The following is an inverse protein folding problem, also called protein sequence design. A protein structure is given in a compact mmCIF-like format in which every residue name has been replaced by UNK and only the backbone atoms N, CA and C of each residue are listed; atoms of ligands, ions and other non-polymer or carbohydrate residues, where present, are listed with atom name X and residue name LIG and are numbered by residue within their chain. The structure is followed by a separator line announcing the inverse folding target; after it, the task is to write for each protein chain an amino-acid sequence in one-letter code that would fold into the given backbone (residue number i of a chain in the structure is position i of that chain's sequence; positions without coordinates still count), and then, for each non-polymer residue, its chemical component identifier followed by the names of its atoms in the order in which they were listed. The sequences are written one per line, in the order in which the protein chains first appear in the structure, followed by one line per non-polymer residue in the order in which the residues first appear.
data_IF_232319221351
#
_entry.id   IF_232319221351
#
_cell.length_a   1.000
_cell.length_b   1.000
_cell.length_c   1.000
_cell.angle_alpha   90.00
_cell.angle_beta   90.00
_cell.angle_gamma   90.00
#
_symmetry.space_group_name_H-M   'P 1'
#
loop_
_entity.id
_entity.type
_entity.pdbx_description
1 polymer ?
#
# COMPACT_ATOMS: atom_id res chain seq x y z
N UNK A 1 12.38 19.83 9.48
CA UNK A 1 11.39 18.77 9.68
C UNK A 1 11.30 18.16 8.62
N UNK A 2 12.02 17.06 8.50
CA UNK A 2 11.99 16.24 7.28
C UNK A 2 10.47 16.01 7.13
N UNK A 3 9.42 16.22 6.42
CA UNK A 3 8.34 15.94 6.08
C UNK A 3 8.63 14.43 5.26
N UNK A 4 9.67 14.06 4.78
CA UNK A 4 9.51 13.14 4.21
C UNK A 4 9.04 11.60 4.92
N UNK A 5 9.48 11.35 6.17
CA UNK A 5 9.00 10.68 6.70
C UNK A 5 7.83 10.14 7.27
N UNK A 6 6.92 11.14 7.52
CA UNK A 6 5.56 11.15 7.85
C UNK A 6 5.02 11.30 6.99
N UNK A 7 5.29 11.98 5.34
CA UNK A 7 5.05 11.30 4.39
C UNK A 7 5.14 10.38 4.15
N UNK A 8 5.94 9.82 3.87
CA UNK A 8 6.25 8.22 3.24
C UNK A 8 5.53 7.27 4.01
N UNK A 9 5.07 7.57 5.51
CA UNK A 9 4.34 6.54 6.46
C UNK A 9 3.34 6.99 5.82
N UNK A 10 2.89 8.19 5.32
CA UNK A 10 1.38 8.23 5.06
C UNK A 10 0.60 7.95 3.49
N UNK A 11 1.94 8.13 2.66
CA UNK A 11 2.10 7.86 1.52
C UNK A 11 2.28 6.25 1.71
N UNK A 12 2.69 5.29 2.59
CA UNK A 12 2.59 3.91 2.46
C UNK A 12 0.96 3.69 3.05
N UNK A 13 0.79 3.87 3.62
CA UNK A 13 -0.86 4.12 4.21
C UNK A 13 -1.87 4.32 2.82
N UNK A 14 -1.24 5.43 2.50
CA UNK A 14 -2.36 5.52 1.21
C UNK A 14 -2.80 4.78 0.26
N UNK A 15 -1.46 4.54 -0.12
CA UNK A 15 -1.00 3.28 -1.06
C UNK A 15 -1.65 1.67 -0.83
N UNK A 16 -1.58 1.57 0.56
CA UNK A 16 -2.57 0.65 1.35
C UNK A 16 -3.52 0.51 1.03
N UNK A 17 -4.52 1.52 1.19
CA UNK A 17 -5.93 1.87 1.32
C UNK A 17 -6.27 1.28 -0.13
N UNK A 18 -7.26 -0.04 0.25
CA UNK A 18 -7.88 -0.59 -0.62
C UNK A 18 -8.48 0.65 -1.70
N UNK A 19 -9.32 1.78 -1.42
CA UNK A 19 -9.52 3.21 -2.17
C UNK A 19 -8.98 3.70 -2.60
N UNK A 20 -7.48 4.17 -2.54
CA UNK A 20 -6.76 5.35 -2.67
C UNK A 20 -6.39 4.92 -4.70
N UNK A 21 -6.16 4.01 -4.56
CA UNK A 21 -6.28 3.58 -6.62
C UNK A 21 -7.42 3.46 -7.32
N UNK A 22 -8.59 3.31 -6.89
CA UNK A 22 -10.19 2.99 -7.33
C UNK A 22 -10.56 4.79 -7.44
N UNK A 23 -10.34 5.20 -6.37
CA UNK A 23 -10.26 6.78 -6.39
C UNK A 23 -9.61 7.76 -7.26
N UNK A 24 -7.99 7.55 -7.14
CA UNK A 24 -7.52 8.01 -8.09
C UNK A 24 -7.84 8.05 -10.02
N UNK A 25 -8.08 6.44 -10.13
CA UNK A 25 -8.40 6.08 -11.55
C UNK A 25 -10.12 6.43 -11.76
N UNK A 26 -10.85 6.53 -10.55
CA UNK A 26 -12.48 7.24 -11.23
C UNK A 26 -12.18 8.65 -11.48
N UNK A 27 -11.76 9.47 -10.61
CA UNK A 27 -11.03 10.77 -10.99
C UNK A 27 -10.64 10.78 -12.63
N UNK A 28 -10.03 10.29 -13.13
CA UNK A 28 -8.85 10.41 -14.51
C UNK A 28 -10.17 10.08 -15.39
N UNK A 29 -11.15 8.97 -15.19
CA UNK A 29 -11.93 8.95 -15.93
C UNK A 29 -13.31 9.68 -16.04
N UNK A 30 -13.58 10.18 -15.03
CA UNK A 30 -13.89 11.33 -15.22
C UNK A 30 -13.91 12.36 -15.99
N UNK A 31 -12.24 12.65 -15.57
CA UNK A 31 -11.36 13.84 -16.86
C UNK A 31 -11.63 13.44 -17.97
N UNK A 32 -11.06 12.11 -18.22
CA UNK A 32 -11.23 11.29 -19.66
C UNK A 32 -12.94 11.70 -20.05
N UNK A 33 -13.93 11.55 -19.98
CA UNK A 33 -15.50 11.46 -19.97
C UNK A 33 -15.53 12.83 -20.76
N UNK A 34 -15.34 14.03 -19.90
CA UNK A 34 -14.88 15.43 -19.85
C UNK A 34 -14.42 15.86 -21.68
N UNK A 35 -13.21 15.08 -21.07
CA UNK A 35 -12.20 15.78 -22.18
C UNK A 35 -12.92 14.72 -23.55
N UNK A 36 -13.56 14.01 -23.87
CA UNK A 36 -13.89 12.86 -25.27
C UNK A 36 -15.31 13.54 -25.46
N UNK A 37 -16.17 14.20 -24.26
CA UNK A 37 -17.32 14.29 -24.94
C UNK A 37 -17.18 16.24 -25.49
N UNK A 38 -16.13 16.76 -24.80
CA UNK A 38 -15.71 17.87 -25.20
C UNK A 38 -15.10 17.91 -26.56
N UNK A 39 -14.18 17.12 -27.03
CA UNK A 39 -13.96 17.03 -28.30
C UNK A 39 -14.94 16.73 -29.14
N UNK A 40 -15.59 15.90 -29.29
CA UNK A 40 -16.78 15.59 -30.01
C UNK A 40 -17.63 17.07 -29.85
N UNK A 41 -17.70 17.87 -29.08
CA UNK A 41 -18.95 19.22 -29.14
C UNK A 41 -17.73 20.41 -30.10
N UNK A 42 -16.54 19.89 -30.14
CA UNK A 42 -15.77 20.77 -31.40
C UNK A 42 -16.04 20.28 -32.54
N UNK A 43 -16.33 19.64 -33.29
CA UNK A 43 -17.31 19.00 -34.23
C UNK A 43 -15.98 18.14 -35.00
N UNK A 44 -14.98 17.87 -34.37
CA UNK A 44 -13.76 16.30 -34.80
C UNK A 44 -14.37 15.31 -34.80
N UNK A 45 -15.66 15.25 -35.36
CA UNK A 45 -16.53 13.68 -35.41
C UNK A 45 -15.46 12.67 -36.51
N UNK A 46 -14.91 11.73 -36.16
CA UNK A 46 -14.80 10.43 -37.56
C UNK A 46 -15.98 10.16 -38.42
N UNK A 47 -15.77 10.46 -39.85
CA UNK A 47 -16.22 10.81 -40.61
C UNK A 47 -16.83 9.21 -41.23
N UNK A 48 -18.11 8.52 -41.25
CA UNK A 48 -18.26 7.22 -41.14
C UNK A 48 -19.39 6.27 -40.39
N UNK A 49 -19.49 6.68 -39.16
CA UNK A 49 -20.01 5.96 -37.71
C UNK A 49 -21.81 7.09 -37.69
N UNK A 50 -22.08 6.26 -38.35
CA UNK A 50 -23.31 6.88 -38.08
C UNK A 50 -24.40 6.30 -36.91
N UNK A 51 -23.95 6.43 -35.45
CA UNK A 51 -24.22 6.00 -34.23
C UNK A 51 -25.65 6.78 -33.82
N UNK A 52 -26.61 5.90 -33.98
CA UNK A 52 -27.81 6.39 -33.15
C UNK A 52 -27.94 7.10 -31.86
N UNK A 53 -28.50 7.79 -30.98
CA UNK A 53 -28.63 8.48 -29.64
C UNK A 53 -29.25 7.07 -28.88
N UNK A 54 -29.83 6.19 -29.55
CA UNK A 54 -30.56 4.91 -28.97
C UNK A 54 -29.21 3.77 -29.01
N UNK A 55 -28.51 3.98 -30.01
CA UNK A 55 -27.62 2.68 -30.14
C UNK A 55 -26.48 3.17 -29.24
N UNK A 56 -26.06 4.46 -28.93
CA UNK A 56 -25.06 4.88 -28.36
C UNK A 56 -25.52 4.58 -26.41
N UNK A 57 -26.48 4.65 -26.52
CA UNK A 57 -27.23 4.36 -25.19
C UNK A 57 -27.41 3.14 -24.60
N UNK A 58 -27.63 2.18 -25.50
CA UNK A 58 -27.82 0.74 -25.59
C UNK A 58 -26.40 0.22 -25.43
N UNK A 59 -25.07 0.89 -25.99
CA UNK A 59 -23.90 0.20 -25.88
C UNK A 59 -23.37 0.60 -24.85
N UNK A 60 -23.49 1.80 -23.92
CA UNK A 60 -23.09 2.24 -22.83
C UNK A 60 -23.72 2.13 -21.74
N UNK A 61 -25.11 1.53 -21.93
CA UNK A 61 -25.73 0.79 -20.57
C UNK A 61 -25.45 -1.17 -20.55
N UNK A 62 -25.41 -1.12 -21.43
CA UNK A 62 -24.71 -2.91 -21.39
C UNK A 62 -23.04 -2.92 -21.36
N UNK A 63 -22.26 -1.86 -21.54
CA UNK A 63 -20.92 -2.14 -20.86
C UNK A 63 -20.69 -1.41 -19.39
N UNK A 64 -22.07 -0.66 -18.78
CA UNK A 64 -21.82 0.10 -17.55
C UNK A 64 -22.78 -1.46 -16.78
N UNK A 65 -23.80 -2.03 -17.46
CA UNK A 65 -24.38 -2.81 -16.58
C UNK A 65 -23.42 -4.05 -16.54
N UNK A 66 -22.90 -4.83 -16.92
CA UNK A 66 -21.40 -5.58 -17.21
C UNK A 66 -20.53 -5.07 -16.31
N UNK A 67 -19.90 -4.04 -16.72
CA UNK A 67 -19.17 -3.34 -15.35
C UNK A 67 -19.53 -3.83 -14.12
N UNK A 68 -20.62 -3.63 -13.89
CA UNK A 68 -21.53 -3.73 -12.16
C UNK A 68 -21.01 -5.14 -11.94
N UNK A 69 -21.44 -5.87 -12.67
CA UNK A 69 -21.34 -7.54 -12.55
C UNK A 69 -20.10 -7.74 -12.02
N UNK A 70 -18.79 -7.57 -12.92
CA UNK A 70 -17.85 -7.94 -13.00
C UNK A 70 -16.72 -7.16 -11.28
N UNK A 71 -16.97 -6.25 -11.24
CA UNK A 71 -16.97 -5.12 -10.10
C UNK A 71 -17.45 -6.11 -8.76
N UNK A 72 -19.14 -6.85 -9.03
CA UNK A 72 -19.20 -7.25 -7.69
C UNK A 72 -18.62 -8.97 -7.66
N UNK A 73 -18.19 -9.39 -8.84
CA UNK A 73 -17.35 -11.27 -8.79
C UNK A 73 -16.29 -10.97 -8.31
N UNK A 74 -15.43 -9.46 -8.97
CA UNK A 74 -14.31 -9.54 -8.39
C UNK A 74 -14.07 -8.87 -6.55
N UNK A 75 -14.99 -8.37 -6.46
CA UNK A 75 -14.90 -8.28 -4.69
C UNK A 75 -15.47 -9.64 -4.21
N UNK A 76 -16.16 -10.67 -4.33
CA UNK A 76 -16.33 -11.89 -3.86
C UNK A 76 -15.42 -12.44 -3.85
N UNK A 77 -14.51 -12.49 -5.02
CA UNK A 77 -13.27 -13.67 -5.44
C UNK A 77 -12.40 -12.96 -4.03
N UNK A 78 -12.12 -11.78 -4.18
CA UNK A 78 -11.16 -10.59 -3.41
C UNK A 78 -11.26 -11.28 -1.96
N UNK A 79 -13.02 -11.29 -0.83
CA UNK A 79 -13.42 -11.88 -0.13
C UNK A 79 -13.32 -13.29 0.29
N UNK A 80 -13.61 -14.12 -1.05
CA UNK A 80 -12.98 -15.59 -0.56
C UNK A 80 -11.60 -15.81 -0.59
N UNK A 81 -10.96 -15.12 -1.10
CA UNK A 81 -9.33 -15.43 -1.20
C UNK A 81 -8.87 -14.96 0.46
N UNK A 82 -9.64 -13.37 1.04
CA UNK A 82 -9.03 -13.59 2.06
C UNK A 82 -9.34 -14.53 3.37
N UNK A 83 -10.42 -14.88 2.88
CA UNK A 83 -11.66 -15.80 4.12
C UNK A 83 -10.38 -16.67 4.06
N UNK A 84 -10.58 -17.97 2.73
CA UNK A 84 -9.31 -19.10 2.88
C UNK A 84 -7.58 -18.60 2.68
N UNK A 85 -7.39 -17.20 2.86
CA UNK A 85 -6.03 -16.81 3.15
C UNK A 85 -5.67 -16.54 4.94
N UNK A 86 -7.10 -15.89 5.88
CA UNK A 86 -6.82 -15.95 6.88
C UNK A 86 -6.84 -17.58 7.51
N UNK A 87 -8.21 -18.48 7.00
CA UNK A 87 -7.87 -19.81 7.37
C UNK A 87 -6.69 -20.34 7.46
N UNK A 88 -5.86 -20.58 5.76
CA UNK A 88 -4.72 -21.30 5.47
C UNK A 88 -3.42 -20.60 6.38
N UNK A 89 -3.62 -19.16 6.81
CA UNK A 89 -1.93 -18.71 6.88
C UNK A 89 -1.93 -17.78 8.64
N UNK A 90 -1.41 -17.18 8.60
CA UNK A 90 -1.51 -16.41 9.80
C UNK A 90 -1.83 -15.33 9.48
N UNK A 91 -2.40 -14.69 10.67
CA UNK A 91 -3.50 -13.28 10.21
C UNK A 91 -2.88 -11.96 9.52
N UNK A 92 -1.26 -12.52 10.05
CA UNK A 92 -0.15 -10.96 10.06
C UNK A 92 -0.18 -11.13 8.37
N UNK A 93 0.00 -12.25 7.54
CA UNK A 93 0.29 -12.07 6.50
C UNK A 93 -1.34 -11.85 5.45
N UNK A 94 -2.05 -12.00 5.92
CA UNK A 94 -3.57 -10.76 5.43
C UNK A 94 -3.63 -9.85 5.15
N UNK A 95 -2.52 -8.84 5.52
CA UNK A 95 -2.29 -7.24 5.08
C UNK A 95 -1.61 -7.72 3.81
N UNK A 96 -0.84 -8.62 3.71
CA UNK A 96 -0.19 -8.37 1.95
C UNK A 96 -1.73 -8.72 0.94
N UNK A 97 -2.08 -9.34 1.11
CA UNK A 97 -3.41 -9.66 0.22
C UNK A 97 -4.53 -8.04 0.07
N UNK A 98 -4.46 -7.79 0.96
CA UNK A 98 -5.29 -6.14 1.12
C UNK A 98 -4.61 -5.78 0.06
N UNK A 99 -3.24 -5.69 0.39
CA UNK A 99 -2.24 -4.62 -0.05
C UNK A 99 -1.97 -5.33 -1.79
N UNK A 100 -2.38 -5.79 -2.30
CA UNK A 100 -2.10 -6.04 -4.02
C UNK A 100 -2.55 -5.18 -4.24
N UNK A 101 -1.31 -5.11 -5.01
CA UNK A 101 -1.30 -3.71 -5.84
C UNK A 101 -2.16 -4.02 -7.31
N UNK A 102 -1.90 -5.34 -8.23
CA UNK A 102 -2.84 -5.57 -9.22
C UNK A 102 -3.71 -5.88 -9.14
N UNK A 103 -4.67 -6.70 -8.42
CA UNK A 103 -5.87 -6.15 -7.97
C UNK A 103 -6.83 -4.99 -7.63
N UNK A 104 -5.93 -4.42 -6.77
CA UNK A 104 -6.58 -2.89 -6.85
C UNK A 104 -6.64 -1.98 -7.88
N UNK A 105 -5.59 -2.44 -8.61
CA UNK A 105 -5.38 -1.48 -10.65
C UNK A 105 -6.80 -2.44 -11.29
N UNK A 106 -6.69 -3.32 -10.84
CA UNK A 106 -7.73 -3.43 -12.13
C UNK A 106 -9.03 -3.47 -11.64
N UNK A 107 -9.63 -3.98 -10.57
CA UNK A 107 -10.54 -3.31 -9.89
C UNK A 107 -10.96 -1.55 -10.05
N UNK A 108 -9.73 -0.86 -10.30
CA UNK A 108 -9.81 0.35 -10.58
C UNK A 108 -10.36 0.95 -11.81
N UNK A 109 -9.84 -0.26 -12.87
CA UNK A 109 -9.86 -0.23 -14.09
C UNK A 109 -11.70 -0.48 -14.44
N UNK A 110 -12.04 -1.79 -13.89
CA UNK A 110 -13.72 -1.72 -13.82
C UNK A 110 -14.72 -0.75 -13.73
N UNK A 111 -14.26 0.08 -11.98
CA UNK A 111 -14.64 1.12 -11.80
C UNK A 111 -14.81 2.20 -12.33
N UNK A 112 -13.81 2.53 -12.90
CA UNK A 112 -13.66 3.26 -14.05
C UNK A 112 -14.20 3.39 -15.39
N UNK A 113 -14.38 2.35 -16.11
CA UNK A 113 -15.47 2.41 -16.73
C UNK A 113 -16.45 2.53 -16.80
N UNK A 114 -16.78 1.80 -15.95
CA UNK A 114 -18.50 1.88 -15.05
C UNK A 114 -18.80 3.15 -15.25
N UNK A 115 -18.18 4.45 -14.29
CA UNK A 115 -18.02 5.38 -14.44
C UNK A 115 -17.96 6.58 -15.40
N UNK A 116 -16.92 5.94 -16.11
CA UNK A 116 -16.99 6.96 -17.50
C UNK A 116 -18.48 6.60 -18.27
N UNK A 117 -19.24 5.41 -18.62
CA UNK A 117 -19.82 4.98 -19.37
C UNK A 117 -21.49 6.01 -18.93
N UNK A 118 -21.59 5.57 -17.37
CA UNK A 118 -22.43 6.64 -16.85
C UNK A 118 -22.31 8.02 -17.47
N UNK A 119 -21.37 8.57 -17.51
CA UNK A 119 -20.85 10.00 -17.41
C UNK A 119 -21.05 10.89 -19.23
N UNK A 120 -20.80 9.63 -19.84
CA UNK A 120 -20.87 9.97 -21.28
C UNK A 120 -22.66 9.69 -21.87
N UNK A 121 -22.76 8.63 -21.12
CA UNK A 121 -24.38 8.69 -21.32
C UNK A 121 -24.99 9.59 -20.80
N UNK A 122 -25.12 10.69 -19.82
CA UNK A 122 -25.17 11.51 -19.78
C UNK A 122 -25.25 12.32 -20.34
N UNK A 123 -24.26 12.62 -21.13
CA UNK A 123 -23.78 13.90 -22.14
C UNK A 123 -25.27 13.70 -23.22
N UNK A 124 -25.36 12.29 -23.56
CA UNK A 124 -26.05 12.14 -25.12
C UNK A 124 -27.41 13.09 -24.79
N UNK A 125 -27.77 13.99 -26.14
CA UNK A 125 -29.18 14.85 -25.89
C UNK A 125 -29.10 14.31 -26.92
N UNK A 126 -31.10 14.25 -26.56
CA UNK A 126 -31.96 13.45 -27.83
C UNK A 126 -32.97 14.90 -27.63
N UNK A 127 -33.21 15.95 -27.85
CA UNK A 127 -34.18 17.03 -27.77
C UNK A 127 -35.22 16.96 -28.59
N UNK A 128 -34.90 16.71 -29.88
CA UNK A 128 -35.64 16.40 -31.16
C UNK A 128 -35.23 17.87 -32.34
N UNK A 129 -34.60 18.77 -31.37
CA UNK A 129 -34.13 19.70 -32.22
C UNK A 129 -32.61 20.43 -32.29
N UNK A 130 -31.81 18.96 -31.57
CA UNK A 130 -30.78 19.64 -31.43
C UNK A 130 -30.37 17.68 -31.25
N UNK A 131 -29.82 17.00 -31.86
CA UNK A 131 -29.09 15.48 -31.67
C UNK A 131 -27.40 15.39 -31.28
N UNK A 132 -27.22 15.54 -30.29
CA UNK A 132 -25.93 15.32 -29.63
C UNK A 132 -25.20 13.52 -29.63
N UNK A 133 -24.70 13.04 -30.01
CA UNK A 133 -23.93 11.92 -29.81
C UNK A 133 -22.67 12.02 -29.90
N UNK A 134 -21.80 11.88 -28.48
CA UNK A 134 -20.30 11.63 -28.46
C UNK A 134 -19.90 10.92 -29.13
N UNK A 135 -19.31 10.98 -30.55
CA UNK A 135 -19.02 9.03 -31.01
C UNK A 135 -17.50 8.92 -30.45
N UNK A 136 -16.73 9.56 -30.29
CA UNK A 136 -14.80 9.46 -29.57
C UNK A 136 -15.15 8.76 -28.62
N UNK A 137 -16.31 9.51 -27.79
CA UNK A 137 -16.33 9.16 -26.20
C UNK A 137 -17.04 7.45 -26.20
N UNK A 138 -17.86 6.99 -26.88
CA UNK A 138 -18.45 5.76 -27.50
C UNK A 138 -17.39 5.32 -27.59
N UNK A 139 -16.61 5.29 -28.65
CA UNK A 139 -15.72 3.91 -29.36
C UNK A 139 -14.65 4.41 -28.06
N UNK A 140 -14.11 5.19 -26.89
CA UNK A 140 -13.28 4.85 -26.00
C UNK A 140 -13.67 4.24 -24.77
N UNK A 141 -15.44 4.01 -24.84
CA UNK A 141 -16.21 2.69 -24.33
C UNK A 141 -15.77 1.71 -24.49
N UNK A 142 -16.02 1.48 -25.67
CA UNK A 142 -16.01 0.29 -26.17
C UNK A 142 -14.28 -0.06 -25.98
N UNK A 143 -13.08 0.67 -26.16
CA UNK A 143 -11.59 0.06 -25.90
C UNK A 143 -11.51 -0.21 -24.16
N UNK A 144 -12.23 0.61 -23.69
CA UNK A 144 -12.16 0.29 -22.10
C UNK A 144 -12.84 -0.63 -21.42
N UNK A 145 -13.82 -1.49 -22.43
CA UNK A 145 -15.01 -2.47 -22.37
C UNK A 145 -13.51 -3.70 -22.74
N UNK A 146 -13.13 -3.63 -23.69
CA UNK A 146 -11.96 -4.66 -23.93
C UNK A 146 -10.83 -4.79 -23.50
N UNK A 147 -10.45 -3.30 -22.82
CA UNK A 147 -9.34 -3.51 -21.87
C UNK A 147 -9.94 -4.38 -20.22
N UNK A 148 -11.13 -4.11 -19.96
CA UNK A 148 -11.98 -4.72 -18.86
C UNK A 148 -11.57 -5.97 -18.98
N UNK A 149 -11.70 -6.21 -19.96
CA UNK A 149 -12.19 -7.77 -20.36
C UNK A 149 -10.98 -8.70 -20.35
N UNK A 150 -10.10 -7.94 -20.80
CA UNK A 150 -8.47 -8.81 -20.58
C UNK A 150 -7.91 -8.59 -19.33
N UNK A 151 -8.19 -7.56 -18.35
CA UNK A 151 -7.92 -7.08 -17.13
C UNK A 151 -8.53 -8.13 -16.21
N UNK A 152 -10.04 -8.46 -16.63
CA UNK A 152 -10.76 -10.15 -15.71
C UNK A 152 -10.09 -10.80 -15.87
N UNK A 153 -9.56 -11.30 -17.30
CA UNK A 153 -8.67 -12.66 -17.28
C UNK A 153 -7.57 -13.08 -17.04
N UNK A 154 -6.83 -11.78 -16.78
CA UNK A 154 -5.22 -11.62 -15.92
C UNK A 154 -5.95 -11.30 -14.94
N UNK A 155 -6.75 -10.43 -13.72
CA UNK A 155 -7.13 -10.96 -12.34
C UNK A 155 -7.47 -12.39 -12.21
N UNK A 156 -8.11 -13.38 -12.90
CA UNK A 156 -8.19 -14.85 -12.29
C UNK A 156 -7.13 -15.54 -12.65
N UNK A 157 -6.10 -15.58 -13.42
CA UNK A 157 -5.00 -16.08 -13.58
C UNK A 157 -3.99 -15.15 -11.72
N UNK A 158 -3.97 -14.44 -11.91
CA UNK A 158 -3.67 -13.62 -10.94
C UNK A 158 -3.59 -14.25 -9.16
N UNK A 159 -4.98 -14.16 -9.38
CA UNK A 159 -5.44 -14.88 -8.01
C UNK A 159 -5.51 -16.07 -8.00
N UNK A 160 -5.43 -16.95 -8.54
CA UNK A 160 -5.30 -18.49 -8.58
C UNK A 160 -3.72 -18.85 -8.26
N UNK A 161 -2.54 -17.74 -9.05
CA UNK A 161 -0.88 -17.73 -8.65
C UNK A 161 -1.11 -17.19 -7.12
N UNK A 162 -1.59 -16.10 -6.44
CA UNK A 162 -1.61 -15.71 -5.65
C UNK A 162 -2.10 -17.08 -4.53
N UNK A 163 -3.06 -17.90 -4.76
CA UNK A 163 -3.55 -18.62 -3.91
C UNK A 163 -2.27 -20.12 -3.54
N UNK A 164 -1.43 -19.89 -4.21
CA UNK A 164 0.02 -20.80 -4.52
C UNK A 164 0.68 -20.10 -3.23
N UNK A 165 0.97 -21.12 -2.21
CA UNK A 165 1.36 -20.71 -1.03
C UNK A 165 3.03 -20.67 -1.43
N UNK A 166 3.83 -20.50 -2.41
CA UNK A 166 5.16 -20.91 -2.88
C UNK A 166 5.46 -19.22 -3.56
N UNK A 167 3.89 -18.42 -3.77
CA UNK A 167 4.39 -17.27 -4.26
C UNK A 167 4.29 -16.24 -2.88
N UNK A 168 4.17 -16.58 -2.15
CA UNK A 168 3.53 -16.07 -0.64
C UNK A 168 4.87 -15.91 -0.23
N UNK A 169 5.64 -17.21 0.28
CA UNK A 169 6.86 -17.50 0.27
C UNK A 169 7.75 -16.60 -0.35
N UNK A 170 7.66 -16.54 -1.42
CA UNK A 170 8.62 -16.17 -2.56
C UNK A 170 8.86 -14.40 -1.87
N UNK A 171 7.97 -13.81 -1.98
CA UNK A 171 7.53 -12.75 -1.97
C UNK A 171 7.62 -12.01 -0.52
N UNK A 172 7.56 -12.71 0.89
CA UNK A 172 8.02 -12.45 2.21
C UNK A 172 9.78 -12.73 1.70
N UNK A 173 10.41 -13.53 1.44
CA UNK A 173 11.30 -13.52 1.57
C UNK A 173 12.40 -12.43 1.06
N UNK A 174 11.77 -11.98 -0.26
CA UNK A 174 12.09 -11.19 -1.53
C UNK A 174 12.27 -9.90 -0.19
N UNK A 175 10.99 -9.33 -0.22
CA UNK A 175 10.49 -8.48 0.61
C UNK A 175 11.77 -8.06 2.76
N UNK A 176 11.70 -9.11 3.01
CA UNK A 176 12.82 -9.70 3.64
C UNK A 176 14.37 -9.22 3.56
N UNK A 177 14.47 -10.16 2.82
CA UNK A 177 16.03 -9.66 2.00
C UNK A 177 16.13 -8.19 1.72
N UNK A 178 15.68 -7.62 0.99
CA UNK A 178 15.63 -6.02 0.60
C UNK A 178 15.66 -5.39 2.00
N UNK A 179 14.69 -5.46 2.77
CA UNK A 179 15.05 -4.73 4.17
C UNK A 179 16.33 -5.05 4.46
N UNK A 180 16.92 -6.30 4.67
CA UNK A 180 18.12 -6.14 5.23
C UNK A 180 19.07 -5.90 4.42
N UNK A 181 19.13 -5.67 3.14
CA UNK A 181 19.89 -5.28 2.43
C UNK A 181 20.00 -3.45 3.25
N UNK A 182 19.00 -2.84 2.93
CA UNK A 182 18.68 -1.47 3.49
C UNK A 182 19.72 -1.47 4.79
N UNK A 183 19.28 -2.24 5.68
CA UNK A 183 19.52 -2.33 7.08
C UNK A 183 21.33 -1.98 7.08
N UNK A 184 21.65 -3.40 5.94
CA UNK A 184 22.98 -3.39 5.85
C UNK A 184 23.95 -2.17 5.58
N UNK A 185 23.02 -1.76 4.39
CA UNK A 185 23.44 -0.64 3.55
C UNK A 185 23.90 0.80 4.08
N UNK A 186 22.59 1.03 5.05
CA UNK A 186 22.50 1.88 6.34
C UNK A 186 23.97 2.18 7.66
N UNK A 187 24.08 0.98 8.27
CA UNK A 187 24.76 0.17 9.02
C UNK A 187 27.05 0.98 8.31
N UNK A 188 26.55 0.60 7.64
CA UNK A 188 27.61 0.54 7.02
C UNK A 188 28.23 2.27 6.23
N UNK A 189 27.11 3.53 6.05
CA UNK A 189 27.31 4.28 6.02
C UNK A 189 27.59 5.40 7.33
N UNK A 190 26.97 4.66 8.30
CA UNK A 190 27.37 5.32 10.14
C UNK A 190 28.80 4.79 10.43
N UNK A 191 29.11 3.23 10.04
CA UNK A 191 30.43 2.38 10.64
C UNK A 191 31.67 3.44 9.95
N UNK A 192 32.03 4.44 10.28
CA UNK A 192 33.40 5.19 9.87
C UNK A 192 34.11 4.45 11.32
N UNK A 193 34.99 3.64 10.30
CA UNK A 193 36.54 2.51 11.01
C UNK A 193 36.21 1.55 11.94
N UNK A 194 36.77 0.71 10.99
CA UNK A 194 37.05 -0.50 12.00
C UNK A 194 37.28 -0.31 13.47
N UNK A 195 38.16 0.66 13.44
CA UNK A 195 38.46 0.91 15.08
C UNK A 195 37.19 1.17 16.02
N UNK A 196 37.45 0.14 17.03
CA UNK A 196 36.41 0.48 18.17
C UNK A 196 34.66 0.02 17.87
N UNK A 197 34.53 -1.53 18.26
CA UNK A 197 33.11 -1.60 19.27
C UNK A 197 33.55 -0.27 20.70
N UNK A 198 33.45 1.17 20.36
CA UNK A 198 32.94 1.55 21.28
C UNK A 198 32.02 0.92 22.19
N UNK A 199 32.56 0.81 23.59
CA UNK A 199 31.11 0.19 24.55
C UNK A 199 30.24 1.50 24.51
N UNK A 200 28.72 1.06 23.94
CA UNK A 200 27.76 2.26 23.80
C UNK A 200 27.61 2.53 25.48
N UNK A 201 27.97 4.16 26.04
CA UNK A 201 28.26 4.00 27.16
C UNK A 201 27.25 3.86 27.92
N UNK A 202 27.30 3.31 28.88
CA UNK A 202 25.89 3.06 29.71
C UNK A 202 25.36 4.95 30.26
N UNK A 203 23.77 4.63 29.90
CA UNK A 203 23.45 6.15 30.61
C UNK A 203 23.10 6.30 31.71
N UNK A 204 23.60 8.00 32.28
CA UNK A 204 24.17 8.25 33.26
C UNK A 204 22.91 8.38 34.28
N UNK A 205 22.70 8.26 35.08
CA UNK A 205 21.45 8.39 36.29
C UNK A 205 20.71 10.10 36.20
N UNK A 206 21.02 11.03 35.27
CA UNK A 206 21.05 11.95 35.34
C UNK A 206 20.19 12.13 33.54
N UNK A 207 20.25 10.79 32.62
CA UNK A 207 19.45 10.94 31.95
C UNK A 207 18.07 11.26 31.73
N UNK A 208 17.77 11.50 31.02
CA UNK A 208 16.37 12.10 30.62
C UNK A 208 15.71 10.98 30.06
N UNK A 209 14.88 10.75 30.60
CA UNK A 209 13.57 9.56 29.78
C UNK A 209 12.71 10.34 29.13
N UNK A 210 12.68 9.98 27.26
CA UNK A 210 11.89 10.38 26.88
C UNK A 210 10.25 9.16 26.20
N UNK A 211 9.25 9.67 26.92
CA UNK A 211 7.94 9.00 26.53
C UNK A 211 7.67 8.91 25.31
N UNK A 212 6.79 7.70 25.59
CA UNK A 212 5.96 7.60 23.97
C UNK A 212 4.38 8.28 24.59
N UNK A 213 3.72 8.99 23.96
CA UNK A 213 2.81 9.37 23.77
C UNK A 213 1.66 8.72 23.31
N UNK A 214 2.01 7.98 22.63
CA UNK A 214 1.18 6.50 22.14
C UNK A 214 1.22 5.38 21.99
N UNK A 215 0.12 4.31 22.11
CA UNK A 215 0.37 3.19 22.21
C UNK A 215 0.62 2.40 20.24
N UNK A 216 1.82 1.39 20.49
CA UNK A 216 1.76 0.89 19.15
C UNK A 216 2.97 0.17 18.81
N UNK A 217 2.92 -0.28 17.59
CA UNK A 217 4.77 -0.49 17.51
C UNK A 217 5.19 0.49 16.64
N UNK A 218 6.87 0.58 16.94
CA UNK A 218 7.76 1.26 16.15
C UNK A 218 7.69 1.02 15.03
N UNK A 219 7.04 1.63 13.88
CA UNK A 219 7.50 1.20 12.61
C UNK A 219 8.49 1.75 11.51
N UNK A 220 8.63 2.97 11.77
CA UNK A 220 10.27 3.42 11.55
C UNK A 220 10.85 4.26 12.20
N UNK A 221 11.91 4.70 11.95
CA UNK A 221 13.06 5.70 12.67
C UNK A 221 13.88 6.59 11.96
N UNK A 222 13.97 7.83 11.82
CA UNK A 222 14.98 8.70 11.19
C UNK A 222 16.07 8.89 12.26
N UNK A 223 16.87 7.80 12.16
CA UNK A 223 18.21 7.70 12.65
C UNK A 223 18.95 9.29 12.21
N UNK A 224 18.95 9.01 10.71
CA UNK A 224 19.95 10.38 10.30
C UNK A 224 19.33 11.61 11.01
N UNK A 225 17.94 11.78 11.46
CA UNK A 225 17.48 13.25 11.53
C UNK A 225 18.12 13.21 13.25
N UNK A 226 18.29 12.28 13.95
CA UNK A 226 18.20 11.61 15.58
C UNK A 226 19.80 12.13 15.64
N UNK A 227 20.52 11.41 14.54
CA UNK A 227 22.04 11.88 14.84
C UNK A 227 22.43 13.54 15.03
N UNK A 228 21.62 13.98 13.70
CA UNK A 228 21.64 15.74 13.16
C UNK A 228 21.29 16.42 14.86
N UNK A 229 20.21 16.42 15.14
CA UNK A 229 19.72 16.49 16.25
C UNK A 229 20.61 16.47 17.69
N UNK A 230 21.41 15.59 17.58
CA UNK A 230 22.11 14.77 19.05
C UNK A 230 23.40 15.58 18.71
N UNK A 231 24.17 15.77 17.38
CA UNK A 231 25.39 16.16 17.42
C UNK A 231 25.15 17.83 17.41
N UNK A 232 23.82 18.41 16.42
CA UNK A 232 23.63 20.17 16.99
C UNK A 232 23.46 20.51 18.52
N UNK A 233 22.86 19.83 19.55
CA UNK A 233 22.90 19.79 20.62
C UNK A 233 24.00 19.67 22.25
N UNK A 234 24.90 18.59 21.20
CA UNK A 234 26.00 17.98 22.19
C UNK A 234 25.64 17.32 22.79
N UNK A 235 24.67 16.20 22.29
CA UNK A 235 24.01 14.85 23.79
C UNK A 235 24.23 13.96 23.11
N UNK A 236 23.74 12.72 23.70
CA UNK A 236 23.80 11.40 23.62
C UNK A 236 22.56 11.14 23.78
N UNK A 237 21.98 10.37 22.76
CA UNK A 237 21.21 9.71 22.47
C UNK A 237 21.10 8.15 22.94
N UNK A 238 20.51 7.50 23.49
CA UNK A 238 20.09 5.96 23.55
C UNK A 238 18.68 5.23 23.00
N UNK A 239 18.12 4.54 22.53
CA UNK A 239 17.59 3.90 22.06
C UNK A 239 16.98 2.75 23.06
N UNK A 240 16.34 2.68 23.52
CA UNK A 240 15.76 1.62 24.40
C UNK A 240 14.83 0.44 23.74
N UNK A 241 13.92 0.95 22.56
CA UNK A 241 13.15 0.28 21.63
C UNK A 241 13.84 0.67 20.23
N UNK A 242 13.59 -0.60 20.01
CA UNK A 242 13.62 -0.87 17.95
C UNK A 242 12.64 -0.85 17.31
N UNK A 243 12.60 -0.90 15.89
CA UNK A 243 11.57 -1.03 14.97
C UNK A 243 10.98 -2.59 15.32
N UNK A 244 9.87 -2.45 15.58
CA UNK A 244 9.02 -3.80 15.79
C UNK A 244 8.76 -3.99 17.36
N UNK A 245 9.23 -3.34 18.23
CA UNK A 245 9.06 -3.05 19.10
C UNK A 245 7.76 -2.57 19.67
N UNK A 246 7.20 -2.93 20.85
CA UNK A 246 5.54 -2.34 20.81
C UNK A 246 5.86 -1.43 22.35
N UNK A 247 5.53 -0.42 22.26
CA UNK A 247 5.18 1.09 22.92
C UNK A 247 3.70 1.35 23.64
N UNK A 248 3.65 1.69 25.09
CA UNK A 248 2.09 1.96 26.05
C UNK A 248 2.76 3.35 25.68
N UNK A 249 1.63 3.89 26.15
CA UNK A 249 1.73 5.41 26.79
C UNK A 249 2.28 5.58 27.98
N UNK A 250 3.53 6.50 28.05
CA UNK A 250 4.46 6.68 29.23
C UNK A 250 5.38 5.25 29.38
N UNK A 251 5.23 4.70 28.03
CA UNK A 251 6.61 3.69 28.11
C UNK A 251 7.75 4.23 27.59
N UNK A 252 8.88 3.50 28.43
CA UNK A 252 10.29 4.70 28.09
C UNK A 252 10.56 3.94 26.86
N UNK A 253 11.17 4.91 25.90
CA UNK A 253 11.75 4.27 24.52
C UNK A 253 13.28 5.02 23.82
N UNK A 254 13.22 5.92 24.66
CA UNK A 254 14.71 6.98 24.56
C UNK A 254 15.05 7.27 25.88
N UNK A 255 16.86 7.41 25.89
CA UNK A 255 17.14 8.44 27.07
C UNK A 255 18.13 9.16 26.08
N UNK A 256 17.87 10.64 26.68
CA UNK A 256 19.25 11.53 25.89
C UNK A 256 19.51 12.51 27.62
N UNK A 257 21.23 12.84 27.30
CA UNK A 257 22.06 12.97 28.48
C UNK A 257 23.26 13.84 27.38
N UNK A 258 23.79 15.27 28.18
CA UNK A 258 23.86 15.41 29.96
C UNK A 258 21.86 16.32 29.86
N UNK A 259 21.70 16.55 30.50
CA UNK A 259 20.41 17.13 30.78
C UNK A 259 20.56 18.64 30.64
N UNK A 260 21.53 18.86 30.97
CA UNK A 260 21.80 20.48 30.80
C UNK A 260 21.84 20.95 29.52
N UNK A 261 22.04 20.21 28.06
CA UNK A 261 22.35 20.43 27.31
C UNK A 261 20.86 20.06 26.00
N UNK A 262 19.84 19.46 27.34
CA UNK A 262 18.55 19.71 26.08
C UNK A 262 17.72 20.79 25.65
N UNK A 263 17.84 20.85 24.85
CA UNK A 263 16.95 22.33 24.23
C UNK A 263 15.39 22.19 24.89
N UNK A 264 15.01 23.32 25.07
CA UNK A 264 13.14 23.16 25.03
C UNK A 264 12.43 22.90 24.05
N UNK A 265 11.82 21.78 24.04
CA UNK A 265 10.32 20.50 23.19
C UNK A 265 11.44 19.74 22.23
N UNK A 266 12.94 19.81 22.92
CA UNK A 266 13.82 18.39 22.38
C UNK A 266 13.00 17.23 22.01
N UNK A 267 12.09 16.75 23.14
CA UNK A 267 11.45 15.43 23.38
C UNK A 267 10.11 15.02 22.56
N UNK A 268 9.62 16.38 22.31
CA UNK A 268 8.82 16.38 21.59
C UNK A 268 9.39 16.66 19.59
N UNK A 269 10.79 16.83 19.14
CA UNK A 269 11.26 16.73 18.61
C UNK A 269 11.65 15.57 18.13
N UNK A 270 12.44 14.97 19.22
CA UNK A 270 12.65 13.36 18.93
C UNK A 270 11.71 12.68 18.97
N UNK A 271 10.73 12.97 19.77
CA UNK A 271 9.57 11.90 19.74
C UNK A 271 8.62 11.59 18.01
N UNK A 272 8.78 13.20 17.30
CA UNK A 272 8.04 13.34 15.96
C UNK A 272 9.10 12.43 15.20
N UNK A 273 10.74 11.95 15.63
CA UNK A 273 11.30 10.91 14.64
C UNK A 273 10.95 9.34 14.18
N UNK A 274 9.76 9.15 15.03
CA UNK A 274 9.39 8.11 15.52
C UNK A 274 7.93 7.71 14.82
N UNK A 275 7.77 6.84 13.63
CA UNK A 275 6.57 6.40 13.38
C UNK A 275 6.20 5.18 14.36
N UNK A 276 4.73 5.52 14.99
CA UNK A 276 3.84 4.60 15.68
C UNK A 276 3.20 4.33 15.05
N UNK A 277 2.35 2.70 15.23
CA UNK A 277 1.39 2.30 14.42
C UNK A 277 0.07 1.06 15.26
N UNK A 278 -0.47 1.22 14.96
CA UNK A 278 -1.12 0.01 15.27
C UNK A 278 -0.60 -1.51 15.13
N UNK A 279 0.10 -1.88 13.87
CA UNK A 279 0.52 -2.88 13.81
C UNK A 279 1.90 -2.88 13.65
N UNK A 280 2.68 -4.20 13.67
CA UNK A 280 4.25 -4.03 12.64
C UNK A 280 3.66 -3.96 11.62
N UNK A 281 4.85 -3.69 10.45
CA UNK A 281 5.16 -3.41 8.81
C UNK A 281 6.45 -3.76 8.36
N UNK A 282 6.85 -4.55 7.44
CA UNK A 282 7.55 -5.23 7.07
C UNK A 282 8.47 -4.32 6.18
N UNK A 283 8.23 -2.32 6.92
CA UNK A 283 9.14 -1.78 5.85
C UNK A 283 10.74 -1.44 6.46
N UNK A 284 10.28 -1.66 7.97
CA UNK A 284 11.81 -1.21 8.05
C UNK A 284 12.09 -2.66 9.28
N UNK A 285 11.22 -3.03 9.22
CA UNK A 285 11.43 -4.64 10.32
C UNK A 285 11.46 -6.05 9.71
N UNK A 286 12.89 -6.32 9.91
CA UNK A 286 13.30 -7.52 9.02
C UNK A 286 13.17 -8.68 10.22
N UNK A 287 12.64 -8.67 11.54
CA UNK A 287 12.32 -9.69 11.66
C UNK A 287 10.78 -10.23 11.89
N UNK A 288 9.76 -9.37 11.54
CA UNK A 288 8.65 -9.40 11.14
C UNK A 288 8.77 -10.55 9.89
N UNK A 289 9.60 -10.14 9.07
CA UNK A 289 9.47 -11.42 7.76
C UNK A 289 9.92 -12.84 7.91
N UNK A 290 11.11 -12.99 9.20
CA UNK A 290 11.54 -14.00 9.48
C UNK A 290 10.38 -14.36 10.03
N UNK A 291 9.71 -14.35 11.22
CA UNK A 291 8.75 -14.38 12.00
C UNK A 291 7.31 -15.05 11.01
N UNK A 292 7.02 -14.05 10.11
CA UNK A 292 6.06 -14.89 9.23
C UNK A 292 6.20 -16.44 8.22
N UNK A 293 7.74 -16.25 7.93
CA UNK A 293 7.99 -17.31 7.29
C UNK A 293 7.85 -18.67 8.34
N UNK A 294 8.19 -18.34 10.11
CA UNK A 294 7.74 -19.58 10.66
C UNK A 294 6.64 -19.51 11.08
N UNK A 295 5.39 -18.46 11.35
CA UNK A 295 4.16 -18.38 10.88
C UNK A 295 3.54 -19.62 9.91
N UNK A 296 4.22 -19.29 9.09
CA UNK A 296 3.83 -20.48 7.80
C UNK A 296 4.50 -21.55 7.81
N UNK A 297 4.99 -22.17 8.45
CA UNK A 297 5.95 -23.13 8.59
C UNK A 297 5.00 -24.13 10.02
N UNK A 298 5.19 -23.44 11.13
CA UNK A 298 3.95 -24.22 12.13
C UNK A 298 2.73 -24.22 11.63
N UNK A 299 2.04 -23.45 10.70
CA UNK A 299 0.63 -23.84 11.03
C UNK A 299 0.41 -24.71 9.20
N UNK A 300 1.38 -25.40 8.69
CA UNK A 300 1.73 -26.04 7.85
C UNK A 300 2.01 -27.30 8.22
N UNK A 301 2.36 -27.25 9.82
CA UNK A 301 2.72 -28.47 9.96
C UNK A 301 2.08 -28.51 11.34
N UNK A 302 0.80 -28.13 11.89
CA UNK A 302 -0.43 -28.24 12.22
C UNK A 302 -1.17 -29.04 11.89
N UNK A 303 -2.18 -30.00 12.98
CA UNK A 303 -2.82 -31.28 12.96
C UNK A 303 -3.98 -31.05 11.38
N UNK A 304 -4.35 -29.47 12.10
CA UNK A 304 -5.30 -28.89 10.61
C UNK A 304 -5.30 -29.25 9.55
N UNK A 305 -3.60 -28.82 9.32
CA UNK A 305 -3.61 -28.40 7.81
C UNK A 305 -2.15 -29.57 7.07
N UNK A 306 -1.44 -30.14 8.01
CA UNK A 306 -0.50 -31.21 7.68
C UNK A 306 0.00 -31.24 6.06
N UNK A 307 0.11 -30.02 6.00
CA UNK A 307 1.32 -29.64 4.10
C UNK A 307 2.69 -29.29 4.92
N UNK A 308 3.38 -30.61 5.07
CA UNK A 308 4.85 -30.67 5.69
C UNK A 308 6.16 -30.26 4.22
N UNK A 309 5.05 -30.07 2.87
CA UNK A 309 5.66 -29.33 2.01
C UNK A 309 6.13 -27.89 1.72
N UNK A 310 5.20 -27.25 2.20
CA UNK A 310 4.92 -26.18 2.65
C UNK A 310 5.88 -25.74 3.36
N UNK A 311 5.97 -26.68 4.79
CA UNK A 311 6.90 -26.17 6.16
C UNK A 311 8.25 -26.13 5.17
N UNK A 312 8.53 -26.81 4.66
CA UNK A 312 10.22 -27.50 4.13
C UNK A 312 10.64 -26.43 3.44
N UNK A 313 9.31 -25.48 2.26
CA UNK A 313 9.78 -24.45 1.34
C UNK A 313 9.59 -23.16 1.91
N UNK A 314 9.24 -22.95 3.49
CA UNK A 314 9.57 -21.84 3.89
C UNK A 314 10.81 -22.00 4.92
N UNK A 315 11.94 -22.70 4.66
CA UNK A 315 13.45 -22.92 5.47
C UNK A 315 14.38 -22.51 4.71
N UNK A 316 13.89 -22.34 3.38
CA UNK A 316 14.60 -22.47 2.13
C UNK A 316 14.82 -20.73 1.95
#
# INVERSE_FOLDING_TARGET
MDANLRIRSFWDDLRSSLWFRPGVTTLLAVTLAFVATGVDRNGVYPSGYDLSPDNARSILSTIAGSMLSVVTMTFSIIMVVLVLASQQFSPRILRNFIRDQTSQNILSIFIGTFVYCLLVMLRISDNGKDIFVPVWAVLIAIALALISMAALVYFIDHIAKQTRVSYILAEINRQTVSVMHKARKERSRYAASEEETASVPDAPREAVRIYSQRVGYIQAIDFAEIVRLASDADITVQLLRAVGDFVSVHGDFLLAWPADHLPDGLDEKLYALFDIGPERTLMEDQLLGMQQLVDIALKAMSPSVNDPNTAVRSEE
#
